data_IF_266619814674
#
_entry.id   IF_266619814674
#
_cell.length_a   1.000
_cell.length_b   1.000
_cell.length_c   1.000
_cell.angle_alpha   90.00
_cell.angle_beta   90.00
_cell.angle_gamma   90.00
#
_symmetry.space_group_name_H-M   'P 1'
#
loop_
_entity.id
_entity.type
_entity.pdbx_description
1 polymer ?
#
# COMPACT_ATOMS: atom_id res chain seq x y z
N UNK A 1 -30.31 7.55 -25.80
CA UNK A 1 -29.41 7.71 -25.81
C UNK A 1 -29.11 9.33 -25.05
N UNK A 2 -30.09 10.40 -25.52
CA UNK A 2 -30.27 11.40 -24.75
C UNK A 2 -30.11 11.62 -22.81
N UNK A 3 -30.19 10.69 -22.27
CA UNK A 3 -30.41 9.84 -21.14
C UNK A 3 -29.10 9.78 -20.59
N UNK A 4 -28.16 9.46 -21.16
CA UNK A 4 -26.92 8.85 -21.33
C UNK A 4 -26.03 10.12 -21.69
N UNK A 5 -26.70 10.93 -22.36
CA UNK A 5 -25.81 12.71 -22.86
C UNK A 5 -25.67 13.67 -21.61
N UNK A 6 -26.95 13.28 -21.60
CA UNK A 6 -27.68 14.14 -20.16
C UNK A 6 -26.58 13.85 -18.61
N UNK A 7 -26.69 12.35 -18.69
CA UNK A 7 -25.57 12.45 -17.46
C UNK A 7 -24.16 12.01 -17.87
N UNK A 8 -23.51 12.00 -19.12
CA UNK A 8 -21.91 12.64 -18.89
C UNK A 8 -22.00 13.81 -18.49
N UNK A 9 -22.96 14.59 -19.59
CA UNK A 9 -22.47 16.08 -18.82
C UNK A 9 -22.69 16.92 -17.75
N UNK A 10 -23.46 16.08 -16.79
CA UNK A 10 -23.49 16.28 -15.61
C UNK A 10 -22.38 15.99 -14.98
N UNK A 11 -21.67 14.59 -15.22
CA UNK A 11 -20.40 14.40 -14.66
C UNK A 11 -19.14 15.38 -14.46
N UNK A 12 -18.78 15.53 -16.19
CA UNK A 12 -18.12 16.99 -16.20
C UNK A 12 -18.20 17.75 -15.43
N UNK A 13 -19.51 18.43 -15.31
CA UNK A 13 -20.21 19.30 -14.51
C UNK A 13 -19.62 19.36 -13.10
N UNK A 14 -19.88 18.43 -12.59
CA UNK A 14 -19.42 18.15 -10.88
C UNK A 14 -17.89 18.25 -10.93
N UNK A 15 -17.34 17.14 -11.75
CA UNK A 15 -16.08 16.94 -11.71
C UNK A 15 -15.20 18.47 -11.82
N UNK A 16 -15.35 19.33 -12.91
CA UNK A 16 -14.88 20.79 -13.37
C UNK A 16 -15.27 21.72 -11.82
N UNK A 17 -16.21 21.45 -11.20
CA UNK A 17 -16.68 22.13 -10.30
C UNK A 17 -16.06 21.79 -9.34
N UNK A 18 -15.64 20.36 -8.24
CA UNK A 18 -14.27 20.27 -7.57
C UNK A 18 -12.83 20.11 -7.79
N UNK A 19 -12.65 20.51 -9.62
CA UNK A 19 -11.45 20.77 -9.96
C UNK A 19 -10.92 22.77 -9.95
N UNK A 20 -12.26 23.17 -9.37
CA UNK A 20 -11.60 24.23 -9.46
C UNK A 20 -11.20 24.65 -8.25
N UNK A 21 -11.91 24.00 -7.15
CA UNK A 21 -11.45 24.32 -5.65
C UNK A 21 -10.04 24.72 -5.29
N UNK A 22 -9.59 25.71 -4.58
CA UNK A 22 -8.05 25.68 -4.02
C UNK A 22 -7.88 25.25 -3.00
N UNK A 23 -6.35 24.90 -2.25
CA UNK A 23 -6.63 24.36 -1.02
C UNK A 23 -7.35 25.37 0.02
N UNK A 24 -7.95 23.89 0.64
CA UNK A 24 -8.94 24.85 1.97
C UNK A 24 -8.68 24.09 3.00
N UNK A 25 -8.68 24.45 4.46
CA UNK A 25 -8.87 23.46 5.46
C UNK A 25 -9.78 22.28 5.81
N UNK A 26 -10.99 22.57 4.91
CA UNK A 26 -11.84 21.29 4.58
C UNK A 26 -11.27 20.27 3.85
N UNK A 27 -10.49 20.78 2.76
CA UNK A 27 -10.08 19.78 1.89
C UNK A 27 -8.65 18.73 2.82
N UNK A 28 -8.09 19.67 3.21
CA UNK A 28 -7.28 19.15 4.38
C UNK A 28 -7.57 18.14 5.35
N UNK A 29 -8.70 18.55 5.98
CA UNK A 29 -9.61 17.63 6.89
C UNK A 29 -9.34 16.35 6.58
N UNK A 30 -10.47 16.44 4.91
CA UNK A 30 -10.90 15.10 4.01
C UNK A 30 -9.60 14.43 3.78
N UNK A 31 -8.33 14.67 3.41
CA UNK A 31 -7.41 14.33 3.04
C UNK A 31 -6.91 13.57 4.28
N UNK A 32 -6.75 14.13 5.45
CA UNK A 32 -6.51 13.54 6.64
C UNK A 32 -7.12 12.51 7.35
N UNK A 33 -8.67 12.80 7.08
CA UNK A 33 -8.95 11.48 7.62
C UNK A 33 -9.35 10.46 6.85
N UNK A 34 -9.01 10.51 5.74
CA UNK A 34 -8.76 9.46 4.70
C UNK A 34 -7.63 8.69 4.83
N UNK A 35 -6.58 9.67 4.75
CA UNK A 35 -4.93 9.06 5.38
C UNK A 35 -4.92 8.64 7.21
N UNK A 36 -5.50 8.77 7.63
CA UNK A 36 -5.62 7.99 9.02
C UNK A 36 -6.46 6.56 9.59
N UNK A 37 -7.12 6.55 8.18
CA UNK A 37 -7.32 5.18 7.81
C UNK A 37 -6.63 4.11 7.26
N UNK A 38 -5.80 4.62 6.15
CA UNK A 38 -5.13 4.13 5.65
C UNK A 38 -3.98 3.94 6.22
N UNK A 39 -3.71 4.46 7.42
CA UNK A 39 -2.64 4.50 8.09
C UNK A 39 -2.89 3.04 9.03
N UNK A 40 -4.31 2.57 9.10
CA UNK A 40 -4.75 1.50 10.05
C UNK A 40 -4.26 0.20 9.08
N UNK A 41 -4.69 0.43 8.29
CA UNK A 41 -4.27 -0.74 6.83
C UNK A 41 -2.94 -0.82 7.25
N UNK A 42 -1.87 0.06 6.65
CA UNK A 42 -0.09 -0.56 7.26
C UNK A 42 0.18 -0.71 8.42
N UNK A 43 -0.96 -0.41 9.37
CA UNK A 43 -0.49 -1.46 10.92
C UNK A 43 -1.28 -2.66 10.70
N UNK A 44 -2.31 -3.03 10.10
CA UNK A 44 -2.49 -4.68 10.28
C UNK A 44 -1.91 -5.08 9.11
N UNK A 45 -0.74 -4.47 7.84
CA UNK A 45 -0.06 -5.46 6.74
C UNK A 45 1.30 -5.35 7.65
N UNK A 46 1.70 -4.59 8.42
CA UNK A 46 3.00 -4.65 8.53
C UNK A 46 3.02 -5.26 10.27
N UNK A 47 2.15 -5.07 10.64
CA UNK A 47 2.08 -6.25 12.35
C UNK A 47 2.68 -7.37 12.69
N UNK A 48 2.89 -8.21 11.49
CA UNK A 48 2.70 -9.95 12.16
C UNK A 48 4.77 -9.90 11.59
N UNK A 49 5.22 -8.92 11.22
CA UNK A 49 6.88 -8.67 11.05
C UNK A 49 7.25 -8.47 12.68
N UNK A 50 6.03 -7.53 13.07
CA UNK A 50 6.95 -7.27 14.48
C UNK A 50 6.54 -8.26 15.77
N UNK A 51 5.45 -9.18 15.57
CA UNK A 51 4.47 -9.41 16.87
C UNK A 51 5.24 -11.42 16.03
N UNK A 52 5.79 -11.76 15.21
CA UNK A 52 6.66 -12.87 14.80
C UNK A 52 7.32 -13.24 16.08
N UNK A 53 8.39 -12.35 16.75
CA UNK A 53 9.14 -12.90 17.92
C UNK A 53 8.27 -13.23 19.06
N UNK A 54 6.87 -12.66 19.70
CA UNK A 54 6.22 -13.61 20.28
C UNK A 54 5.54 -14.55 20.29
N UNK A 55 5.68 -14.75 18.95
CA UNK A 55 4.29 -16.12 18.20
C UNK A 55 5.72 -16.77 18.38
N UNK A 56 7.36 -16.56 18.21
CA UNK A 56 8.19 -17.85 18.47
C UNK A 56 8.54 -18.13 19.84
N UNK A 57 8.00 -17.18 20.76
CA UNK A 57 8.38 -17.55 21.97
C UNK A 57 7.57 -18.26 22.90
N UNK A 58 5.99 -18.23 22.36
CA UNK A 58 5.49 -18.95 23.07
C UNK A 58 4.89 -20.49 22.42
N UNK A 59 5.97 -20.57 21.03
CA UNK A 59 6.17 -21.87 20.28
C UNK A 59 5.20 -22.26 19.30
N UNK A 60 4.23 -21.12 19.05
CA UNK A 60 3.07 -21.27 17.72
C UNK A 60 3.46 -21.01 16.63
N UNK A 61 4.51 -20.67 16.26
CA UNK A 61 5.15 -21.13 14.98
C UNK A 61 6.97 -20.34 14.95
N UNK A 62 7.37 -21.51 14.19
CA UNK A 62 8.56 -21.61 14.07
C UNK A 62 9.14 -20.54 12.92
N UNK A 63 10.74 -19.84 13.32
CA UNK A 63 11.30 -19.12 12.45
C UNK A 63 11.57 -19.00 11.53
N UNK A 64 11.86 -20.18 11.57
CA UNK A 64 12.54 -21.19 9.64
C UNK A 64 11.80 -22.55 9.84
N UNK A 65 11.86 -23.51 8.73
CA UNK A 65 11.33 -24.24 8.38
C UNK A 65 12.19 -24.81 7.30
N UNK A 66 12.30 -26.58 7.43
CA UNK A 66 13.23 -26.94 6.98
C UNK A 66 12.29 -26.88 4.90
N UNK A 67 11.13 -26.90 5.13
CA UNK A 67 10.61 -27.71 3.81
C UNK A 67 9.79 -26.06 3.38
N UNK A 68 9.91 -26.19 2.18
CA UNK A 68 9.48 -25.28 1.30
C UNK A 68 7.77 -24.75 1.90
N UNK A 69 7.40 -25.23 1.96
CA UNK A 69 6.28 -25.12 2.42
C UNK A 69 5.26 -25.50 3.90
N UNK A 70 5.92 -25.35 4.66
CA UNK A 70 5.72 -25.54 5.81
C UNK A 70 4.51 -24.60 6.73
N UNK A 71 3.68 -24.82 6.92
CA UNK A 71 2.25 -23.85 7.75
C UNK A 71 2.58 -24.21 9.12
N UNK A 72 3.52 -24.55 9.63
CA UNK A 72 3.91 -24.14 11.16
C UNK A 72 5.07 -23.06 11.36
N UNK A 73 5.44 -22.62 10.29
CA UNK A 73 6.33 -21.66 10.40
C UNK A 73 5.97 -20.39 9.92
N UNK A 74 6.32 -19.52 10.48
CA UNK A 74 6.19 -17.94 10.42
C UNK A 74 5.54 -17.51 8.72
N UNK A 75 6.28 -18.13 7.62
CA UNK A 75 6.01 -17.87 6.22
C UNK A 75 4.41 -17.95 6.39
N UNK A 76 3.38 -19.12 6.90
CA UNK A 76 2.32 -19.19 6.84
C UNK A 76 1.34 -18.05 7.24
N UNK A 77 2.04 -17.46 8.09
CA UNK A 77 1.11 -15.91 8.73
C UNK A 77 1.26 -15.00 7.77
N UNK A 78 2.10 -14.82 6.78
CA UNK A 78 2.72 -13.81 5.99
C UNK A 78 1.80 -14.38 4.62
N UNK A 79 2.01 -15.53 3.98
CA UNK A 79 1.17 -16.23 3.26
C UNK A 79 -0.14 -15.83 3.43
N UNK A 80 -0.74 -16.38 4.46
CA UNK A 80 -2.60 -16.58 4.68
C UNK A 80 -2.67 -14.85 4.30
N UNK A 81 -1.95 -13.99 5.15
CA UNK A 81 -2.42 -12.51 4.72
C UNK A 81 -2.54 -12.32 3.54
N UNK A 82 -1.48 -12.38 2.40
CA UNK A 82 -1.09 -11.99 1.08
C UNK A 82 -2.11 -12.38 0.47
N UNK A 83 -2.66 -14.00 0.75
CA UNK A 83 -3.49 -14.71 0.08
C UNK A 83 -5.05 -13.94 0.58
N UNK A 84 -5.70 -13.68 1.64
CA UNK A 84 -6.75 -12.85 1.66
C UNK A 84 -6.91 -11.76 1.31
N UNK A 85 -5.83 -10.96 0.72
CA UNK A 85 -5.53 -9.58 -0.11
C UNK A 85 -5.83 -9.60 -1.35
N UNK A 86 -5.25 -10.86 -1.75
CA UNK A 86 -5.17 -11.58 -3.12
C UNK A 86 -6.73 -11.64 -3.16
N UNK A 87 -7.46 -12.16 -2.62
CA UNK A 87 -9.16 -12.77 -2.74
C UNK A 87 -9.68 -11.64 -2.56
N UNK A 88 -9.87 -11.11 -1.81
CA UNK A 88 -10.17 -9.55 -1.53
C UNK A 88 -10.28 -8.58 -2.68
N UNK A 89 -8.91 -8.52 -3.04
CA UNK A 89 -8.62 -7.46 -3.94
C UNK A 89 -9.32 -7.83 -5.51
N UNK A 90 -9.55 -9.44 -6.08
CA UNK A 90 -9.90 -9.64 -6.92
C UNK A 90 -11.81 -9.92 -6.72
N UNK A 91 -12.12 -11.03 -5.75
CA UNK A 91 -13.55 -10.82 -5.78
C UNK A 91 -14.54 -9.92 -5.41
N UNK A 92 -14.08 -8.72 -4.75
CA UNK A 92 -14.55 -7.14 -4.14
C UNK A 92 -14.52 -6.38 -4.43
N UNK A 93 -13.34 -6.07 -5.63
CA UNK A 93 -12.87 -4.51 -6.19
C UNK A 93 -14.59 -4.16 -6.72
N UNK A 94 -15.10 -4.78 -7.46
CA UNK A 94 -15.98 -4.53 -7.92
C UNK A 94 -17.42 -4.05 -7.12
N UNK A 95 -17.31 -4.52 -5.67
CA UNK A 95 -18.07 -3.90 -5.13
C UNK A 95 -17.63 -2.75 -4.19
N UNK A 96 -17.07 -1.79 -4.76
CA UNK A 96 -16.58 -0.43 -4.34
C UNK A 96 -17.34 0.05 -5.72
N UNK A 97 -17.45 -0.08 -6.52
CA UNK A 97 -18.29 0.70 -7.49
C UNK A 97 -19.82 0.31 -7.70
N UNK A 98 -20.18 -0.51 -7.00
CA UNK A 98 -21.45 -0.46 -6.76
C UNK A 98 -22.11 -0.06 -5.45
N UNK A 99 -21.43 -0.36 -4.40
CA UNK A 99 -21.62 0.21 -2.87
C UNK A 99 -21.05 1.19 -2.53
N UNK A 100 -20.54 2.03 -3.34
CA UNK A 100 -19.91 3.31 -3.44
C UNK A 100 -18.90 3.23 -2.39
N UNK A 101 -17.77 4.65 -2.54
CA UNK A 101 -16.32 4.72 -1.87
C UNK A 101 -16.59 4.61 -0.49
N UNK A 102 -17.19 5.35 0.40
CA UNK A 102 -17.45 5.22 1.86
C UNK A 102 -17.86 3.99 1.98
N UNK A 103 -19.20 3.71 1.60
CA UNK A 103 -19.67 3.09 2.25
C UNK A 103 -18.67 1.00 2.45
N UNK A 104 -18.13 1.06 1.26
CA UNK A 104 -17.03 0.40 1.34
C UNK A 104 -16.11 0.30 2.27
N UNK A 105 -15.40 1.24 2.13
CA UNK A 105 -14.11 2.20 3.12
C UNK A 105 -14.76 1.58 4.66
N UNK A 106 -15.80 2.21 4.88
CA UNK A 106 -16.35 1.65 6.14
C UNK A 106 -16.71 0.35 6.73
N UNK A 107 -16.86 -0.63 5.44
CA UNK A 107 -17.32 -1.85 5.78
C UNK A 107 -16.15 -2.99 6.06
N UNK A 108 -15.09 -2.52 4.94
CA UNK A 108 -13.52 -3.51 5.06
C UNK A 108 -12.94 -3.00 6.34
N UNK A 109 -12.61 -1.93 6.81
CA UNK A 109 -12.13 -1.40 7.96
C UNK A 109 -12.52 -2.19 8.98
N UNK A 110 -14.34 -2.78 9.39
CA UNK A 110 -14.75 -3.19 10.08
C UNK A 110 -14.04 -4.78 10.42
N UNK A 111 -14.18 -5.08 9.07
CA UNK A 111 -13.93 -6.71 8.34
C UNK A 111 -12.58 -6.72 9.13
N UNK A 112 -11.81 -6.39 8.69
CA UNK A 112 -10.45 -6.74 9.39
C UNK A 112 -9.93 -6.53 10.57
N UNK A 113 -10.46 -5.41 11.68
CA UNK A 113 -10.35 -4.90 12.91
C UNK A 113 -10.72 -6.36 13.13
N UNK A 114 -12.12 -6.89 13.04
CA UNK A 114 -12.92 -7.74 14.14
C UNK A 114 -12.16 -8.72 13.89
N UNK A 115 -11.88 -9.15 12.31
CA UNK A 115 -10.50 -10.10 12.27
C UNK A 115 -9.69 -10.65 13.06
N UNK A 116 -8.88 -9.59 13.31
CA UNK A 116 -7.42 -9.17 13.46
C UNK A 116 -7.73 -9.37 14.77
N UNK A 117 -8.93 -8.51 15.96
CA UNK A 117 -9.22 -8.49 17.09
C UNK A 117 -9.74 -10.52 17.26
N UNK A 118 -10.27 -10.83 16.79
CA UNK A 118 -10.22 -12.27 17.04
C UNK A 118 -9.20 -13.38 17.00
N UNK A 119 -8.38 -12.86 15.49
CA UNK A 119 -6.87 -13.77 15.57
C UNK A 119 -6.11 -13.70 16.89
N UNK A 120 -5.97 -12.42 17.78
CA UNK A 120 -5.57 -12.19 19.33
C UNK A 120 -5.99 -13.19 20.22
N UNK A 121 -6.72 -13.92 19.89
CA UNK A 121 -7.39 -14.59 21.07
C UNK A 121 -6.72 -16.19 20.65
N UNK A 122 -6.26 -16.50 19.63
CA UNK A 122 -6.23 -18.22 18.87
C UNK A 122 -5.11 -18.42 19.32
N UNK A 123 -5.02 -19.66 20.05
CA UNK A 123 -3.73 -20.33 20.68
C UNK A 123 -3.25 -21.97 19.38
N UNK A 124 -3.56 -21.75 18.20
CA UNK A 124 -2.72 -22.54 17.18
C UNK A 124 -2.70 -21.71 16.06
N UNK A 125 -1.79 -22.70 15.54
CA UNK A 125 -0.91 -21.90 14.19
C UNK A 125 -2.20 -21.33 12.72
N UNK A 126 -2.95 -22.63 12.89
CA UNK A 126 -3.98 -22.47 11.60
C UNK A 126 -4.95 -21.68 11.99
N UNK A 127 -5.79 -21.86 13.19
CA UNK A 127 -6.76 -20.68 13.75
C UNK A 127 -6.00 -19.01 13.20
N UNK A 128 -4.84 -18.89 13.82
CA UNK A 128 -4.42 -17.40 13.39
C UNK A 128 -3.85 -17.66 11.92
N UNK A 129 -3.86 -18.58 10.87
CA UNK A 129 -3.78 -18.13 10.13
C UNK A 129 -5.07 -17.85 9.51
N UNK A 130 -5.65 -18.61 9.52
CA UNK A 130 -7.30 -18.78 8.79
C UNK A 130 -7.82 -17.43 9.58
N UNK A 131 -8.13 -16.50 10.55
CA UNK A 131 -8.26 -15.51 11.31
C UNK A 131 -7.63 -14.18 10.18
N UNK A 132 -6.34 -14.64 10.42
CA UNK A 132 -5.34 -13.76 9.24
C UNK A 132 -5.98 -13.53 7.69
N UNK A 133 -6.11 -14.33 7.36
CA UNK A 133 -6.50 -14.87 5.70
C UNK A 133 -7.68 -13.92 6.04
N UNK A 134 -9.08 -14.52 6.89
CA UNK A 134 -10.54 -13.75 6.73
C UNK A 134 -9.80 -12.43 6.64
N UNK A 135 -9.23 -11.86 7.89
CA UNK A 135 -9.38 -10.12 7.86
C UNK A 135 -8.69 -9.75 6.91
N UNK A 136 -7.76 -10.34 6.13
CA UNK A 136 -7.27 -9.85 5.24
C UNK A 136 -8.10 -9.48 3.61
N UNK A 137 -8.79 -10.20 3.53
CA UNK A 137 -10.18 -9.83 2.44
C UNK A 137 -10.37 -8.69 2.30
N UNK A 138 -10.93 -8.35 4.07
CA UNK A 138 -11.48 -6.65 3.77
C UNK A 138 -10.06 -6.03 4.01
N UNK A 139 -8.87 -6.01 4.62
CA UNK A 139 -7.63 -4.88 3.91
C UNK A 139 -7.40 -5.02 2.32
N UNK A 140 -7.80 -6.00 1.45
CA UNK A 140 -7.29 -6.00 0.36
C UNK A 140 -8.14 -5.54 -0.67
N UNK A 141 -9.36 -5.41 -0.18
CA UNK A 141 -10.89 -4.30 -0.76
C UNK A 141 -10.64 -2.92 -0.47
N UNK A 142 -9.77 -2.77 1.07
CA UNK A 142 -9.61 -1.27 1.27
C UNK A 142 -8.53 -0.89 0.64
N UNK A 143 -7.35 -1.24 0.24
CA UNK A 143 -6.18 -1.29 -0.41
C UNK A 143 -6.77 -0.49 -1.53
N UNK A 144 -7.38 -0.60 -2.56
CA UNK A 144 -7.78 -0.33 -4.06
C UNK A 144 -8.91 0.78 -3.77
N UNK A 145 -9.63 0.56 -2.67
CA UNK A 145 -10.55 1.87 -2.29
C UNK A 145 -10.36 3.37 -1.98
N UNK A 146 -9.09 3.48 -1.04
CA UNK A 146 -8.61 4.69 -0.72
C UNK A 146 -7.84 5.36 -1.70
N UNK A 147 -7.12 4.83 -2.78
CA UNK A 147 -6.60 5.63 -3.78
C UNK A 147 -7.91 6.49 -4.85
N UNK A 148 -8.63 5.21 -5.03
CA UNK A 148 -9.67 6.08 -5.85
C UNK A 148 -10.27 7.00 -4.99
N UNK A 149 -10.71 6.53 -3.89
CA UNK A 149 -11.30 7.44 -3.22
C UNK A 149 -10.95 8.69 -2.95
N UNK A 150 -9.35 9.18 -2.85
CA UNK A 150 -9.08 10.11 -2.27
C UNK A 150 -8.60 10.67 -3.95
N UNK A 151 -8.83 9.81 -5.03
CA UNK A 151 -8.54 10.99 -6.35
C UNK A 151 -9.97 11.77 -6.59
N UNK A 152 -10.36 10.68 -6.66
CA UNK A 152 -12.18 11.27 -6.57
C UNK A 152 -12.57 12.79 -6.22
N UNK A 153 -12.45 12.60 -4.62
CA UNK A 153 -12.46 13.87 -3.64
C UNK A 153 -11.47 14.97 -3.86
N UNK A 154 -10.60 15.08 -4.01
CA UNK A 154 -9.32 16.27 -3.92
C UNK A 154 -9.44 16.28 -5.35
N UNK A 155 -9.52 17.92 -5.46
CA UNK A 155 -8.80 18.60 -7.01
C UNK A 155 -7.74 18.05 -7.66
N UNK A 156 -7.69 18.24 -9.16
CA UNK A 156 -6.49 17.88 -9.89
C UNK A 156 -5.08 18.23 -9.63
N UNK A 157 -5.08 19.61 -9.29
CA UNK A 157 -3.96 19.76 -8.84
C UNK A 157 -3.33 20.01 -7.58
N UNK A 158 -3.94 18.99 -6.99
CA UNK A 158 -3.60 19.08 -5.07
C UNK A 158 -3.65 17.25 -5.09
N UNK A 159 -3.43 16.80 -6.19
CA UNK A 159 -3.77 15.27 -5.81
C UNK A 159 -2.36 14.92 -5.95
N UNK A 160 -1.15 15.14 -6.48
CA UNK A 160 -0.30 14.54 -6.36
C UNK A 160 0.62 15.07 -4.38
N UNK A 161 0.03 16.14 -4.43
CA UNK A 161 0.82 16.37 -2.93
C UNK A 161 -0.44 15.25 -1.83
N UNK A 162 -1.65 15.29 -1.98
CA UNK A 162 -2.87 14.83 -1.09
C UNK A 162 -1.89 13.17 -1.24
N UNK A 163 -1.72 12.62 -2.48
CA UNK A 163 -1.16 11.35 -2.62
C UNK A 163 0.14 11.45 -1.56
N UNK A 164 0.91 11.87 -2.27
CA UNK A 164 2.16 11.96 -1.12
C UNK A 164 1.79 12.50 0.69
N UNK A 165 1.39 13.16 0.79
CA UNK A 165 1.08 13.23 2.09
C UNK A 165 0.24 12.16 2.86
N UNK A 166 -0.80 11.42 2.34
CA UNK A 166 -1.25 9.98 2.43
C UNK A 166 -0.50 9.01 2.78
N UNK A 167 0.64 8.82 1.62
CA UNK A 167 1.46 7.57 1.90
C UNK A 167 2.44 8.32 3.32
N UNK A 168 3.30 9.30 3.18
CA UNK A 168 3.65 9.51 4.51
C UNK A 168 2.83 9.36 5.65
N UNK A 169 1.87 9.67 5.99
CA UNK A 169 0.99 9.06 7.18
C UNK A 169 1.27 7.33 7.13
N UNK A 170 0.44 7.47 5.88
CA UNK A 170 0.57 5.50 6.43
C UNK A 170 1.89 5.11 6.70
N UNK A 171 3.03 5.34 6.12
CA UNK A 171 4.08 4.58 6.53
C UNK A 171 4.76 4.91 8.26
N UNK A 172 3.87 6.22 8.88
CA UNK A 172 4.25 6.40 10.38
C UNK A 172 3.86 5.49 11.08
N UNK A 173 2.90 4.27 10.85
CA UNK A 173 2.31 3.08 11.53
C UNK A 173 3.47 2.31 11.70
N UNK A 174 4.21 2.35 10.42
CA UNK A 174 5.34 1.11 11.15
C UNK A 174 6.58 1.27 12.12
N UNK A 175 6.71 2.83 12.55
CA UNK A 175 7.55 3.17 13.43
C UNK A 175 6.85 3.09 14.76
N UNK A 176 5.49 3.31 15.02
CA UNK A 176 4.50 3.14 16.04
C UNK A 176 4.34 1.57 16.58
N UNK A 177 4.26 0.18 15.27
CA UNK A 177 3.83 -0.45 15.39
C UNK A 177 5.21 -1.09 15.92
N UNK A 178 6.61 -0.64 15.60
CA UNK A 178 7.60 -1.61 15.95
C UNK A 178 7.81 -0.96 17.28
N UNK A 179 8.05 0.45 17.62
CA UNK A 179 7.65 0.91 19.38
C UNK A 179 6.78 -0.16 19.93
N UNK A 180 5.43 -0.01 19.68
CA UNK A 180 4.47 -0.87 20.52
C UNK A 180 4.74 -2.64 20.72
N UNK A 181 5.43 -3.02 19.82
CA UNK A 181 6.08 -4.26 19.67
C UNK A 181 7.43 -4.49 20.80
N UNK A 182 8.17 -3.38 20.69
CA UNK A 182 9.54 -3.56 21.26
C UNK A 182 9.24 -3.48 23.03
N UNK A 183 8.44 -2.79 23.33
CA UNK A 183 7.61 -2.04 24.99
C UNK A 183 6.72 -3.08 25.21
N UNK A 184 6.06 -4.41 24.27
CA UNK A 184 4.70 -5.00 24.54
C UNK A 184 5.27 -6.47 24.45
N UNK A 185 5.96 -6.59 23.22
CA UNK A 185 6.15 -8.09 23.43
C UNK A 185 6.78 -8.84 23.83
N UNK A 186 7.82 -8.45 24.83
CA UNK A 186 8.81 -8.96 25.66
C UNK A 186 7.95 -9.22 27.02
N UNK A 187 6.81 -8.63 27.04
CA UNK A 187 6.13 -8.60 28.56
C UNK A 187 4.68 -10.04 28.83
N UNK A 188 4.37 -9.42 29.81
CA UNK A 188 3.29 -10.62 29.74
C UNK A 188 2.18 -9.42 30.65
N UNK A 189 0.92 -9.22 29.71
CA UNK A 189 -0.27 -7.92 30.09
C UNK A 189 -1.19 -8.51 30.61
N UNK A 190 -1.71 -8.33 31.96
CA UNK A 190 -3.17 -9.52 32.44
C UNK A 190 -3.08 -10.82 32.07
N UNK A 191 -2.06 -11.43 31.58
CA UNK A 191 -2.31 -12.65 31.68
C UNK A 191 -2.30 -12.94 30.14
N UNK A 192 -2.19 -11.84 28.81
CA UNK A 192 -1.89 -12.69 28.04
C UNK A 192 -0.30 -11.70 27.17
N UNK A 193 -0.03 -12.43 26.64
CA UNK A 193 1.34 -12.30 26.08
C UNK A 193 0.93 -11.04 25.46
N UNK A 194 2.40 -10.00 25.12
CA UNK A 194 2.44 -8.80 24.64
C UNK A 194 1.93 -8.61 23.30
N UNK A 195 2.37 -9.17 21.87
CA UNK A 195 2.21 -9.90 21.26
C UNK A 195 0.72 -9.49 20.78
N UNK A 196 0.12 -10.20 21.65
CA UNK A 196 -1.49 -10.04 21.24
C UNK A 196 -2.01 -8.40 21.83
N UNK A 197 -1.67 -8.14 22.39
CA UNK A 197 -1.82 -6.55 22.55
C UNK A 197 -1.34 -5.67 21.63
N UNK A 198 -0.32 -5.79 21.49
CA UNK A 198 0.06 -5.44 19.51
C UNK A 198 -1.22 -5.47 18.59
N UNK A 199 -1.55 -6.28 18.89
CA UNK A 199 -2.66 -6.68 17.54
C UNK A 199 -4.30 -6.14 18.15
N UNK A 200 -4.44 -6.11 19.48
CA UNK A 200 -5.68 -5.83 20.02
C UNK A 200 -5.47 -4.31 19.68
N UNK A 201 -4.61 -2.99 19.89
CA UNK A 201 -3.98 -2.34 20.10
C UNK A 201 -4.90 -1.29 18.42
N UNK A 202 -4.10 -1.88 17.83
CA UNK A 202 -4.43 -2.14 16.08
C UNK A 202 -5.84 -2.36 16.04
N UNK A 203 -6.55 -3.36 16.46
CA UNK A 203 -7.86 -3.35 15.83
C UNK A 203 -8.91 -2.12 16.34
N UNK A 204 -8.55 -2.24 18.04
CA UNK A 204 -9.50 -1.06 18.42
C UNK A 204 -9.32 0.06 18.09
N UNK A 205 -7.76 0.47 18.06
CA UNK A 205 -7.59 2.03 17.37
C UNK A 205 -8.55 2.02 15.68
N UNK A 206 -8.42 0.65 15.00
CA UNK A 206 -9.64 1.00 13.65
C UNK A 206 -11.29 1.22 14.08
N UNK A 207 -11.34 0.86 15.00
CA UNK A 207 -12.43 1.07 15.38
C UNK A 207 -12.86 2.50 15.93
N UNK A 208 -11.94 3.14 16.58
CA UNK A 208 -12.25 4.65 16.61
C UNK A 208 -12.24 5.35 15.17
N UNK A 209 -11.17 4.92 14.32
CA UNK A 209 -11.22 5.56 12.96
C UNK A 209 -12.76 5.36 12.36
N UNK A 210 -12.91 4.42 12.55
CA UNK A 210 -14.06 3.72 12.08
C UNK A 210 -15.33 5.12 12.14
N UNK A 211 -15.49 5.34 13.23
CA UNK A 211 -16.61 5.62 14.35
C UNK A 211 -16.16 7.32 13.33
N UNK A 212 -15.13 8.09 13.44
CA UNK A 212 -14.71 9.57 12.88
C UNK A 212 -15.05 9.27 11.41
N UNK A 213 -14.95 8.38 10.98
CA UNK A 213 -15.47 8.27 9.33
C UNK A 213 -16.57 8.65 8.96
N UNK A 214 -17.51 8.01 9.85
CA UNK A 214 -18.86 8.56 9.53
C UNK A 214 -19.23 10.04 8.94
N UNK A 215 -18.50 10.89 9.31
CA UNK A 215 -18.11 12.03 9.11
C UNK A 215 -17.89 12.29 7.34
N UNK A 216 -17.49 11.46 6.48
CA UNK A 216 -16.80 11.59 5.32
C UNK A 216 -17.89 11.81 4.71
N UNK A 217 -18.16 12.57 3.42
CA UNK A 217 -19.12 12.83 2.38
C UNK A 217 -18.87 11.35 1.60
N UNK A 218 -19.68 10.49 0.80
CA UNK A 218 -19.26 9.79 -0.63
C UNK A 218 -18.78 10.62 -1.24
N UNK A 219 -18.18 10.24 -2.37
CA UNK A 219 -17.40 10.61 -3.46
C UNK A 219 -18.67 11.00 -4.87
N UNK A 220 -18.37 12.58 -5.22
CA UNK A 220 -19.33 13.36 -6.16
C UNK A 220 -19.37 12.84 -6.79
N UNK A 221 -18.13 12.55 -7.49
CA UNK A 221 -17.92 11.92 -8.96
C UNK A 221 -18.24 10.24 -8.97
N UNK A 222 -18.24 9.54 -8.23
CA UNK A 222 -19.32 8.53 -8.21
C UNK A 222 -20.58 8.68 -8.36
N UNK A 223 -21.50 9.35 -7.36
CA UNK A 223 -22.76 9.83 -7.18
C UNK A 223 -23.42 10.16 -8.80
N UNK A 224 -22.39 11.51 -9.07
CA UNK A 224 -22.77 11.69 -10.69
C UNK A 224 -22.74 10.29 -11.97
N UNK A 225 -21.68 9.31 -11.45
CA UNK A 225 -21.66 8.09 -12.73
C UNK A 225 -23.05 7.00 -11.85
N UNK A 226 -23.58 7.56 -10.78
CA UNK A 226 -24.91 6.33 -10.59
C UNK A 226 -26.15 7.41 -10.92
N UNK A 227 -25.90 8.12 -11.50
CA UNK A 227 -26.73 8.91 -11.52
C UNK A 227 -27.40 9.65 -10.41
N UNK A 228 -26.90 9.61 -9.20
CA UNK A 228 -27.22 10.48 -8.32
C UNK A 228 -26.94 11.83 -8.07
N UNK A 229 -27.37 12.62 -9.13
CA UNK A 229 -27.09 13.88 -9.50
C UNK A 229 -27.22 15.06 -7.96
N UNK A 230 -28.31 15.09 -7.63
CA UNK A 230 -28.96 15.89 -6.53
C UNK A 230 -28.14 15.80 -5.49
N UNK A 231 -27.29 14.38 -5.02
CA UNK A 231 -26.91 14.27 -3.74
C UNK A 231 -25.39 14.48 -4.41
N UNK A 232 -25.19 14.62 -5.74
CA UNK A 232 -23.56 15.08 -6.07
C UNK A 232 -23.39 16.01 -6.10
N UNK A 233 -24.39 16.99 -5.95
CA UNK A 233 -24.28 18.40 -5.91
C UNK A 233 -24.78 19.00 -4.51
N UNK A 234 -25.29 18.52 -3.86
CA UNK A 234 -25.37 18.95 -2.41
C UNK A 234 -23.97 19.21 -1.75
N UNK A 235 -22.95 17.71 -1.76
CA UNK A 235 -21.54 17.54 -1.59
C UNK A 235 -20.81 18.70 -2.14
N UNK A 236 -21.22 18.39 -3.20
CA UNK A 236 -20.13 20.17 -3.81
C UNK A 236 -20.29 21.48 -3.91
N UNK A 237 -21.44 21.44 -3.37
CA UNK A 237 -22.29 22.78 -2.54
C UNK A 237 -21.68 22.98 -1.40
N UNK A 238 -21.63 21.63 -0.80
CA UNK A 238 -21.33 22.28 1.08
C UNK A 238 -19.30 22.46 0.45
N UNK A 239 -19.08 22.04 -0.15
CA UNK A 239 -17.36 22.17 0.00
C UNK A 239 -16.99 23.62 -0.75
N UNK A 240 -17.29 23.86 -1.65
CA UNK A 240 -17.89 25.06 -2.24
C UNK A 240 -18.37 26.42 -1.49
N UNK A 241 -19.31 26.06 -0.84
CA UNK A 241 -19.44 27.03 0.33
C UNK A 241 -18.36 27.11 1.37
N UNK A 242 -17.99 26.17 1.71
CA UNK A 242 -16.54 25.89 2.86
C UNK A 242 -15.45 26.84 2.27
N UNK A 243 -15.16 26.35 1.13
CA UNK A 243 -13.89 27.08 0.93
C UNK A 243 -13.74 28.30 0.44
N UNK A 244 -15.25 29.05 0.38
CA UNK A 244 -15.66 30.29 0.01
C UNK A 244 -15.57 30.81 1.23
N UNK A 245 -16.07 30.62 2.21
CA UNK A 245 -16.55 31.03 3.56
C UNK A 245 -14.90 30.98 3.96
N UNK A 246 -13.88 30.46 3.63
CA UNK A 246 -12.31 30.15 4.49
C UNK A 246 -11.33 31.56 3.52
N UNK A 247 -11.84 31.47 2.26
CA UNK A 247 -11.04 32.51 1.22
C UNK A 247 -11.35 33.51 1.30
N UNK A 248 -12.50 33.87 1.65
CA UNK A 248 -13.39 35.09 1.94
C UNK A 248 -13.72 36.00 0.58
N UNK A 249 -13.12 35.22 -0.77
CA UNK A 249 -13.30 35.36 -2.39
C UNK A 249 -14.34 34.50 -3.08
N UNK A 250 -15.05 34.74 -4.01
CA UNK A 250 -15.90 34.42 -4.97
C UNK A 250 -14.39 32.84 -5.67
N UNK A 251 -15.23 31.78 -6.03
CA UNK A 251 -14.63 30.91 -6.72
C UNK A 251 -14.48 31.15 -7.77
N UNK A 252 -13.49 30.66 -8.71
CA UNK A 252 -13.45 30.60 -10.26
C UNK A 252 -14.09 30.59 -10.89
N UNK A 253 -14.82 30.28 -12.10
CA UNK A 253 -15.74 29.76 -12.52
C UNK A 253 -15.42 28.23 -13.06
N UNK A 254 -16.07 27.00 -13.13
CA UNK A 254 -15.73 26.06 -13.39
C UNK A 254 -15.12 25.92 -14.90
N UNK A 255 -14.29 25.23 -15.50
CA UNK A 255 -13.53 25.05 -17.00
C UNK A 255 -14.20 23.48 -17.21
N UNK A 256 -15.17 23.84 -18.21
CA UNK A 256 -15.75 22.53 -18.84
C UNK A 256 -15.34 23.00 -20.23
N UNK A 257 -14.65 21.80 -19.82
CA UNK A 257 -13.72 21.66 -21.59
C UNK A 257 -14.61 20.96 -22.41
N UNK A 258 -15.05 21.76 -23.68
CA UNK A 258 -16.05 21.39 -24.42
C UNK A 258 -15.22 20.34 -24.97
N UNK A 259 -15.99 18.86 -25.05
CA UNK A 259 -15.69 17.49 -25.80
C UNK A 259 -14.68 16.55 -24.59
N UNK A 260 -14.14 17.11 -23.55
CA UNK A 260 -14.73 16.26 -22.41
C UNK A 260 -15.73 15.29 -22.20
N UNK A 261 -15.39 14.05 -23.14
CA UNK A 261 -16.33 13.17 -23.24
C UNK A 261 -15.85 12.22 -22.09
N UNK A 262 -16.17 11.87 -20.81
CA UNK A 262 -15.30 10.63 -20.15
C UNK A 262 -14.81 9.84 -21.40
N UNK A 263 -13.30 9.36 -21.41
CA UNK A 263 -13.41 8.52 -22.16
C UNK A 263 -14.01 7.27 -21.98
N UNK A 264 -14.85 6.13 -22.83
CA UNK A 264 -15.48 5.56 -22.43
C UNK A 264 -14.21 4.26 -21.91
N UNK A 265 -14.82 3.22 -20.69
CA UNK A 265 -13.69 2.72 -20.13
C UNK A 265 -13.31 1.78 -21.02
N UNK A 266 -12.16 1.63 -21.16
CA UNK A 266 -11.39 0.49 -22.79
C UNK A 266 -11.92 -0.54 -21.72
N UNK A 267 -12.00 -1.69 -22.87
CA UNK A 267 -11.91 -2.92 -22.60
C UNK A 267 -10.97 -3.28 -21.93
N UNK A 268 -10.77 -4.35 -20.97
CA UNK A 268 -9.73 -5.30 -20.68
C UNK A 268 -9.04 -5.91 -21.23
N UNK A 269 -9.76 -6.62 -22.20
CA UNK A 269 -8.58 -6.99 -23.31
C UNK A 269 -7.88 -6.01 -24.18
N UNK A 270 -7.68 -4.41 -23.93
CA UNK A 270 -6.76 -3.84 -24.42
C UNK A 270 -5.23 -3.97 -24.34
N UNK A 271 -5.48 -3.95 -23.04
CA UNK A 271 -4.52 -4.22 -22.20
C UNK A 271 -3.03 -5.52 -23.00
N UNK A 272 -3.77 -6.38 -23.58
CA UNK A 272 -3.14 -7.12 -24.20
C UNK A 272 -2.95 -6.89 -25.87
N UNK A 273 -3.66 -5.50 -26.18
CA UNK A 273 -3.21 -4.98 -27.78
C UNK A 273 -1.58 -5.08 -27.68
N UNK A 274 -1.00 -4.89 -28.82
CA UNK A 274 0.14 -4.84 -29.92
C UNK A 274 0.70 -3.84 -29.06
N UNK A 275 -0.15 -2.58 -28.27
CA UNK A 275 0.48 -1.25 -28.46
C UNK A 275 1.22 -1.57 -26.71
N UNK A 276 0.63 -2.50 -26.07
CA UNK A 276 0.28 -2.26 -24.17
C UNK A 276 1.24 -3.97 -24.09
N UNK A 277 0.78 -4.99 -24.19
CA UNK A 277 0.91 -6.10 -24.42
C UNK A 277 2.62 -6.30 -23.95
N UNK A 278 3.29 -6.08 -24.23
CA UNK A 278 5.12 -5.52 -23.87
C UNK A 278 5.15 -4.65 -22.74
N UNK A 279 4.17 -4.10 -22.33
CA UNK A 279 4.42 -3.67 -21.15
C UNK A 279 3.33 -4.15 -19.60
N UNK A 280 2.68 -4.31 -20.30
CA UNK A 280 1.67 -5.25 -19.03
C UNK A 280 2.80 -6.95 -19.00
N UNK A 281 3.34 -7.47 -19.81
CA UNK A 281 4.28 -8.48 -19.54
C UNK A 281 5.62 -8.19 -18.58
N UNK A 282 6.14 -6.75 -18.90
CA UNK A 282 7.28 -6.39 -18.13
C UNK A 282 6.73 -5.67 -16.60
N UNK A 283 5.62 -5.33 -16.78
CA UNK A 283 4.93 -5.09 -15.46
C UNK A 283 4.93 -6.03 -14.49
N UNK A 284 4.24 -7.26 -14.89
CA UNK A 284 4.10 -8.49 -14.25
C UNK A 284 5.15 -9.11 -13.75
N UNK A 285 6.10 -9.45 -14.51
CA UNK A 285 7.53 -10.11 -14.42
C UNK A 285 8.07 -8.58 -13.20
N UNK A 286 8.16 -7.84 -13.19
CA UNK A 286 8.71 -7.04 -12.03
C UNK A 286 7.53 -6.48 -10.80
N UNK A 287 6.11 -7.39 -10.74
CA UNK A 287 5.94 -7.09 -9.58
C UNK A 287 5.73 -8.49 -9.16
N UNK A 288 6.09 -9.82 -9.72
CA UNK A 288 6.02 -10.56 -9.25
C UNK A 288 7.86 -10.67 -8.30
N UNK A 289 9.06 -10.26 -9.10
CA UNK A 289 10.53 -9.94 -8.89
C UNK A 289 10.79 -9.43 -7.52
N UNK A 290 9.45 -7.54 -7.56
CA UNK A 290 10.04 -7.11 -6.74
C UNK A 290 9.38 -7.28 -5.34
N UNK A 291 8.30 -8.22 -5.35
CA UNK A 291 7.81 -8.32 -3.68
C UNK A 291 8.39 -8.88 -2.68
N UNK A 292 9.76 -10.08 -3.54
CA UNK A 292 10.85 -10.34 -2.74
C UNK A 292 11.66 -9.44 -2.55
N UNK A 293 11.70 -8.41 -2.92
CA UNK A 293 13.29 -7.56 -2.31
C UNK A 293 11.77 -6.76 -1.14
N UNK A 294 11.25 -6.44 -1.72
CA UNK A 294 10.39 -5.44 -0.71
C UNK A 294 10.38 -5.78 0.48
N UNK A 295 9.05 -6.52 0.45
CA UNK A 295 8.65 -7.68 1.60
C UNK A 295 9.23 -8.71 2.07
N UNK A 296 10.34 -9.24 1.32
CA UNK A 296 11.58 -10.36 1.76
C UNK A 296 12.21 -9.29 2.92
N UNK A 297 12.51 -7.62 2.77
CA UNK A 297 13.32 -7.03 3.52
C UNK A 297 12.08 -6.97 4.47
N UNK A 298 11.12 -5.71 4.59
CA UNK A 298 10.13 -5.11 5.75
C UNK A 298 9.68 -6.14 6.45
N UNK A 299 9.42 -7.63 5.79
CA UNK A 299 8.65 -8.66 6.90
C UNK A 299 9.39 -9.58 7.97
N UNK A 300 10.72 -9.70 7.45
CA UNK A 300 11.66 -10.59 7.82
C UNK A 300 12.79 -9.58 8.87
N UNK A 301 12.63 -8.25 8.61
CA UNK A 301 14.06 -7.90 10.01
C UNK A 301 13.83 -8.34 11.43
N UNK A 302 12.86 -8.50 12.14
CA UNK A 302 13.36 -8.99 13.40
C UNK A 302 13.99 -10.23 13.42
N UNK A 303 13.27 -11.00 12.45
CA UNK A 303 13.64 -12.55 12.33
C UNK A 303 15.00 -12.35 11.53
N UNK A 304 15.71 -11.55 10.94
CA UNK A 304 16.67 -12.08 10.32
C UNK A 304 17.91 -11.28 11.47
N UNK A 305 17.31 -10.74 12.58
CA UNK A 305 18.02 -9.98 13.35
C UNK A 305 18.29 -11.55 14.27
N UNK A 306 17.45 -11.86 14.39
CA UNK A 306 17.44 -12.68 15.74
C UNK A 306 18.25 -13.95 15.06
N UNK A 307 18.26 -14.45 14.01
CA UNK A 307 19.17 -15.34 13.25
C UNK A 307 20.44 -15.08 13.27
N UNK A 308 20.59 -14.01 13.33
CA UNK A 308 21.70 -13.33 13.71
C UNK A 308 22.89 -13.90 14.99
N UNK A 309 21.53 -14.25 15.97
CA UNK A 309 21.85 -14.66 17.31
C UNK A 309 21.93 -13.20 18.40
N UNK A 310 21.08 -11.89 17.42
CA UNK A 310 20.75 -10.75 18.26
C UNK A 310 19.64 -11.18 18.84
N UNK A 311 19.29 -10.62 20.44
CA UNK A 311 18.36 -11.21 21.47
C UNK A 311 16.96 -10.22 21.30
N UNK A 312 16.00 -11.10 21.54
CA UNK A 312 14.94 -10.75 21.43
C UNK A 312 14.37 -8.71 21.65
N UNK A 313 14.76 -8.52 22.63
CA UNK A 313 14.71 -7.14 22.99
C UNK A 313 15.47 -5.94 22.39
N UNK A 314 16.49 -6.30 21.71
CA UNK A 314 17.44 -5.41 20.54
C UNK A 314 17.01 -5.39 19.52
N UNK A 315 17.00 -7.20 19.05
CA UNK A 315 16.22 -7.15 17.80
C UNK A 315 14.78 -6.36 17.59
N UNK A 316 13.98 -6.08 18.52
CA UNK A 316 13.12 -5.40 18.10
C UNK A 316 13.28 -3.92 18.31
N UNK A 317 14.66 -3.45 19.26
CA UNK A 317 14.52 -2.40 19.76
C UNK A 317 15.34 -1.65 18.16
N UNK A 318 15.97 -2.41 17.42
CA UNK A 318 16.83 -2.10 16.20
C UNK A 318 16.14 -2.04 15.12
N UNK A 319 15.08 -2.62 15.11
CA UNK A 319 14.04 -2.45 14.05
C UNK A 319 13.25 -1.56 14.36
N UNK A 320 12.90 -0.85 15.78
CA UNK A 320 12.29 0.09 15.90
C UNK A 320 13.07 1.52 15.08
N UNK A 321 13.90 1.67 15.37
CA UNK A 321 15.26 2.64 14.67
C UNK A 321 15.41 2.52 13.42
N UNK A 322 15.53 1.47 12.97
CA UNK A 322 15.40 1.23 11.49
C UNK A 322 14.18 1.23 11.13
N UNK A 323 13.21 1.24 11.37
CA UNK A 323 11.55 1.69 11.54
C UNK A 323 11.29 3.34 11.20
N UNK A 324 12.30 4.03 11.70
CA UNK A 324 11.87 5.55 11.42
C UNK A 324 12.32 5.90 10.58
N UNK A 325 13.36 5.45 9.64
CA UNK A 325 13.13 6.12 7.88
C UNK A 325 12.33 5.63 7.14
N UNK A 326 10.58 4.58 7.65
CA UNK A 326 10.00 4.04 6.93
C UNK A 326 8.78 5.90 6.54
N UNK A 327 8.19 6.80 7.08
CA UNK A 327 7.68 7.41 6.37
C UNK A 327 8.48 9.04 5.56
N UNK A 328 10.46 8.64 6.07
CA UNK A 328 11.03 9.79 5.42
C UNK A 328 10.96 9.10 3.84
N UNK A 329 11.04 7.74 3.53
CA UNK A 329 11.41 7.50 2.13
C UNK A 329 9.91 8.10 0.91
N UNK A 330 9.30 8.03 1.36
CA UNK A 330 8.51 8.86 0.70
C UNK A 330 8.27 10.85 0.20
N UNK A 331 8.84 10.60 1.48
CA UNK A 331 9.13 12.35 1.21
C UNK A 331 9.90 12.44 0.66
N UNK A 332 11.29 11.89 0.88
CA UNK A 332 12.41 11.94 -0.03
C UNK A 332 12.07 11.33 -2.28
N UNK A 333 11.36 10.36 -2.13
CA UNK A 333 10.94 10.25 -3.20
C UNK A 333 10.40 11.21 -4.26
N UNK A 334 9.64 11.85 -3.29
CA UNK A 334 8.80 13.41 -3.86
C UNK A 334 9.23 14.59 -4.36
N UNK A 335 10.38 14.68 -3.56
CA UNK A 335 11.13 15.90 -3.61
C UNK A 335 12.28 15.55 -5.18
N UNK A 336 12.09 14.07 -5.10
CA UNK A 336 13.30 13.84 -6.55
C UNK A 336 12.52 13.05 -8.11
N UNK A 337 11.06 12.91 -7.46
CA UNK A 337 10.02 12.56 -8.45
C UNK A 337 10.07 13.12 -9.85
N UNK A 338 10.49 13.84 -10.25
CA UNK A 338 10.38 14.99 -11.25
C UNK A 338 11.41 15.17 -11.89
N UNK A 339 12.39 14.93 -11.27
CA UNK A 339 14.09 15.94 -11.06
C UNK A 339 14.81 14.88 -12.46
N UNK A 340 14.66 13.09 -12.00
CA UNK A 340 14.95 12.27 -12.84
C UNK A 340 14.13 11.40 -13.63
N UNK A 341 14.57 10.78 -14.59
CA UNK A 341 13.34 9.59 -15.47
C UNK A 341 13.58 8.42 -14.34
N UNK A 342 12.08 8.40 -14.02
CA UNK A 342 11.22 7.59 -13.33
C UNK A 342 11.57 6.01 -13.58
N UNK A 343 12.18 5.64 -14.66
CA UNK A 343 12.55 3.91 -14.94
C UNK A 343 13.75 4.37 -14.46
N UNK A 344 14.83 5.14 -14.20
CA UNK A 344 16.28 5.22 -14.00
C UNK A 344 16.08 5.20 -12.13
N UNK A 345 14.79 6.04 -11.79
CA UNK A 345 14.81 6.06 -10.28
C UNK A 345 14.14 4.34 -9.61
N UNK A 346 13.44 3.97 -10.51
CA UNK A 346 13.10 2.26 -10.16
C UNK A 346 14.19 1.48 -10.13
N UNK A 347 15.09 1.30 -11.25
CA UNK A 347 16.16 0.67 -11.32
C UNK A 347 17.01 0.56 -10.87
N UNK A 348 17.77 2.08 -10.25
CA UNK A 348 18.84 2.70 -9.44
C UNK A 348 18.39 2.00 -7.89
N UNK A 349 17.30 2.03 -7.20
CA UNK A 349 16.63 1.79 -5.95
C UNK A 349 17.09 0.17 -6.08
N UNK A 350 16.41 -0.57 -7.10
CA UNK A 350 16.69 -1.57 -7.22
C UNK A 350 18.23 -2.53 -6.87
N UNK A 351 19.18 -1.80 -7.70
CA UNK A 351 20.79 -1.75 -7.42
C UNK A 351 20.81 -1.69 -5.73
N UNK A 352 20.20 -0.56 -5.60
CA UNK A 352 20.65 0.06 -4.02
C UNK A 352 20.08 -1.15 -2.92
N UNK A 353 18.81 -1.62 -3.14
CA UNK A 353 18.32 -2.49 -2.35
C UNK A 353 19.58 -3.98 -2.35
N UNK A 354 19.72 -4.34 -3.35
CA UNK A 354 20.86 -5.36 -3.49
C UNK A 354 21.95 -5.27 -2.68
N UNK A 355 22.76 -4.35 -3.20
CA UNK A 355 24.09 -3.17 -2.65
C UNK A 355 23.67 -3.86 -1.04
N UNK A 356 22.73 -2.95 -0.36
CA UNK A 356 22.23 -2.55 1.21
C UNK A 356 22.22 -3.82 1.96
N UNK A 357 21.35 -4.42 1.02
CA UNK A 357 21.03 -5.49 1.89
C UNK A 357 22.50 -7.18 1.84
N UNK A 358 23.41 -6.97 0.84
CA UNK A 358 24.67 -7.60 1.55
C UNK A 358 25.31 -6.91 2.26
N UNK A 359 25.36 -5.62 2.29
CA UNK A 359 25.90 -4.89 3.47
C UNK A 359 25.69 -5.19 4.90
N UNK A 360 23.73 -5.25 4.82
CA UNK A 360 23.31 -5.13 6.23
C UNK A 360 23.86 -6.39 6.51
N UNK A 361 23.61 -7.64 5.62
CA UNK A 361 23.76 -9.25 6.13
C UNK A 361 24.95 -9.38 6.89
N UNK A 362 26.23 -8.67 6.66
CA UNK A 362 27.52 -8.36 7.15
C UNK A 362 27.93 -7.88 8.77
N UNK A 363 26.82 -6.72 8.57
CA UNK A 363 26.99 -6.08 10.10
C UNK A 363 26.44 -6.94 11.61
N UNK A 364 27.62 -6.82 12.26
CA UNK A 364 27.63 -7.56 13.88
C UNK A 364 27.37 -6.00 14.11
N UNK A 365 27.96 -5.07 14.43
CA UNK A 365 27.88 -3.83 15.28
C UNK A 365 26.67 -3.30 15.64
N UNK A 366 25.77 -3.11 16.61
CA UNK A 366 24.63 -2.12 16.41
C UNK A 366 24.37 -0.83 15.68
N UNK A 367 25.37 -0.52 15.70
CA UNK A 367 25.37 1.06 14.87
C UNK A 367 25.63 0.60 13.36
N UNK A 368 26.14 -0.54 12.78
CA UNK A 368 26.41 -0.78 11.62
C UNK A 368 24.72 -1.32 11.38
N UNK A 369 24.17 -2.09 11.83
CA UNK A 369 22.77 -2.94 11.51
C UNK A 369 21.89 -1.49 11.24
N UNK A 370 21.83 -0.61 12.27
CA UNK A 370 20.44 0.19 12.08
C UNK A 370 21.24 1.11 11.28
N UNK A 371 22.22 1.79 10.86
CA UNK A 371 22.43 2.45 10.10
C UNK A 371 22.47 2.15 8.49
N UNK A 372 22.90 0.79 8.29
CA UNK A 372 22.74 0.30 7.08
C UNK A 372 21.06 -0.30 7.36
N UNK A 373 20.18 -0.73 7.93
CA UNK A 373 18.90 -1.05 7.83
C UNK A 373 18.23 0.44 7.72
N UNK A 374 18.66 1.26 7.94
CA UNK A 374 18.09 2.67 8.01
C UNK A 374 17.92 3.31 6.39
N UNK A 375 19.33 3.43 5.97
CA UNK A 375 19.46 3.41 4.82
C UNK A 375 18.64 2.61 3.87
N UNK A 376 18.64 1.33 4.18
CA UNK A 376 17.94 -0.05 2.90
C UNK A 376 17.04 0.38 3.46
N UNK A 377 16.01 0.69 4.42
CA UNK A 377 14.75 1.00 4.31
C UNK A 377 13.92 2.22 3.42
N UNK A 378 14.70 3.49 3.64
CA UNK A 378 14.61 4.45 2.81
C UNK A 378 14.82 4.09 1.29
N UNK A 379 15.69 3.88 0.97
CA UNK A 379 15.91 2.52 -0.37
C UNK A 379 14.67 2.06 -0.82
N UNK A 380 14.21 1.33 0.15
CA UNK A 380 13.02 0.46 -0.64
C UNK A 380 12.27 1.36 0.01
N UNK A 381 11.57 2.46 0.83
CA UNK A 381 10.53 3.27 0.43
C UNK A 381 10.47 4.04 -0.84
N UNK A 382 11.47 4.70 -1.00
CA UNK A 382 11.47 5.26 -2.22
C UNK A 382 11.44 4.39 -3.76
N UNK A 383 11.97 3.46 -3.52
CA UNK A 383 11.69 2.76 -5.09
C UNK A 383 10.07 2.14 -5.00
N UNK A 384 9.46 2.14 -3.96
CA UNK A 384 8.22 1.52 -3.54
C UNK A 384 7.09 2.96 -4.10
N UNK A 385 7.58 4.21 -3.87
CA UNK A 385 6.92 5.54 -4.21
C UNK A 385 7.13 5.25 -5.93
N UNK A 386 8.37 5.47 -6.05
CA UNK A 386 8.90 5.63 -7.91
C UNK A 386 8.00 4.91 -8.64
N UNK A 387 7.63 3.39 -8.52
CA UNK A 387 7.46 2.33 -8.94
C UNK A 387 5.64 2.37 -9.42
N UNK A 388 5.37 3.11 -8.00
CA UNK A 388 3.89 3.47 -8.29
C UNK A 388 3.56 4.79 -9.19
N UNK A 389 4.12 5.44 -9.03
CA UNK A 389 4.22 6.34 -9.90
C UNK A 389 4.21 6.10 -11.62
N UNK A 390 5.45 5.30 -11.54
CA UNK A 390 5.83 4.64 -12.97
C UNK A 390 5.00 4.13 -13.72
N UNK A 391 4.00 2.96 -13.17
CA UNK A 391 2.91 2.37 -13.34
C UNK A 391 1.72 3.30 -14.23
N UNK A 392 1.93 4.22 -13.39
CA UNK A 392 0.62 4.69 -13.31
C UNK A 392 0.47 5.58 -14.67
N UNK A 393 1.85 5.57 -15.25
CA UNK A 393 1.95 6.65 -16.54
C UNK A 393 2.32 6.08 -17.78
N UNK A 394 2.30 4.69 -17.79
CA UNK A 394 2.55 3.48 -18.75
C UNK A 394 1.40 3.32 -19.69
N UNK A 395 0.10 3.44 -18.93
CA UNK A 395 -1.35 2.40 -19.55
C UNK A 395 -2.32 4.52 -18.90
N UNK A 396 -3.01 4.48 -20.91
CA UNK A 396 -3.72 6.05 -21.50
C UNK A 396 -4.92 5.68 -20.38
N UNK A 397 -5.31 6.66 -19.66
CA UNK A 397 -6.60 6.97 -18.57
C UNK A 397 -7.50 6.17 -18.84
N UNK A 398 -8.30 5.64 -19.91
CA UNK A 398 -9.32 4.88 -20.02
C UNK A 398 -9.18 3.51 -19.86
N UNK A 399 -8.57 3.02 -19.64
CA UNK A 399 -7.86 1.76 -19.25
C UNK A 399 -6.89 1.46 -17.64
N UNK A 400 -6.24 2.32 -17.40
CA UNK A 400 -5.13 2.75 -16.56
C UNK A 400 -5.94 1.63 -14.99
N UNK A 401 -7.04 2.12 -14.52
CA UNK A 401 -7.08 1.24 -13.18
C UNK A 401 -7.22 0.12 -13.08
N UNK A 402 -7.82 -0.77 -14.40
CA UNK A 402 -7.78 -1.78 -14.62
C UNK A 402 -6.65 -2.74 -15.04
N UNK A 403 -5.94 -1.80 -15.71
CA UNK A 403 -4.54 -2.16 -15.92
C UNK A 403 -3.44 -2.35 -14.81
N UNK A 404 -3.35 -1.39 -14.08
CA UNK A 404 -2.80 -1.09 -12.16
C UNK A 404 -2.96 -2.35 -11.78
N UNK A 405 -4.25 -2.77 -11.80
CA UNK A 405 -5.16 -3.27 -10.94
C UNK A 405 -4.61 -4.75 -11.07
N UNK A 406 -4.58 -5.10 -12.48
CA UNK A 406 -4.47 -6.68 -12.83
C UNK A 406 -2.84 -6.62 -12.97
N UNK A 407 -2.35 -5.37 -13.27
CA UNK A 407 -0.53 -5.60 -12.72
C UNK A 407 -0.10 -5.99 -11.39
N UNK A 408 -1.01 -5.17 -10.55
CA UNK A 408 -0.64 -5.05 -8.98
C UNK A 408 -1.08 -6.36 -8.00
N UNK A 409 -2.11 -6.86 -8.96
CA UNK A 409 -2.39 -8.05 -8.20
C UNK A 409 -1.32 -9.40 -8.35
N UNK A 410 -0.63 -9.44 -8.89
CA UNK A 410 0.90 -10.57 -8.95
C UNK A 410 1.79 -10.13 -8.36
N UNK A 411 1.86 -9.23 -7.70
CA UNK A 411 2.50 -9.06 -6.42
C UNK A 411 1.84 -9.08 -5.13
N UNK A 412 0.53 -9.51 -5.02
CA UNK A 412 0.13 -10.02 -4.02
C UNK A 412 -0.07 -11.97 -4.07
N UNK A 413 0.01 -11.93 -5.48
CA UNK A 413 -0.18 -13.03 -5.51
C UNK A 413 1.66 -13.92 -5.22
N UNK A 414 2.41 -13.08 -5.63
CA UNK A 414 4.25 -13.70 -5.67
C UNK A 414 4.20 -13.50 -4.11
N UNK A 415 3.99 -12.43 -3.57
CA UNK A 415 3.66 -12.50 -1.71
C UNK A 415 3.60 -13.57 -0.78
N UNK A 416 2.01 -14.35 -1.39
CA UNK A 416 1.72 -15.59 -1.09
C UNK A 416 3.36 -16.58 -0.68
N UNK A 417 4.01 -16.60 -2.05
CA UNK A 417 5.10 -18.13 -2.00
C UNK A 417 6.27 -17.23 -1.67
N UNK A 418 6.77 -15.74 -1.79
CA UNK A 418 7.87 -15.22 -0.96
C UNK A 418 8.22 -15.04 0.16
N UNK A 419 7.12 -14.92 1.27
CA UNK A 419 7.83 -15.84 2.54
C UNK A 419 7.80 -16.80 2.52
N UNK A 420 7.41 -18.12 2.26
CA UNK A 420 8.40 -19.75 2.04
C UNK A 420 9.24 -19.52 1.58
N UNK A 421 9.98 -19.09 0.78
CA UNK A 421 11.23 -19.42 -0.65
C UNK A 421 12.23 -18.77 0.70
N UNK A 422 11.84 -17.14 1.34
CA UNK A 422 12.87 -16.25 2.34
C UNK A 422 13.04 -17.50 3.53
N UNK A 423 11.82 -18.21 4.32
CA UNK A 423 12.02 -19.19 5.47
C UNK A 423 12.85 -20.26 4.60
N UNK A 424 12.58 -21.11 3.98
CA UNK A 424 13.69 -22.01 3.34
C UNK A 424 15.05 -21.21 2.96
N UNK A 425 15.49 -20.23 2.44
CA UNK A 425 16.73 -19.87 2.25
C UNK A 425 17.31 -19.50 3.86
N UNK A 426 16.44 -18.91 4.54
CA UNK A 426 17.28 -18.60 5.92
C UNK A 426 17.46 -19.45 6.36
N UNK A 427 16.54 -20.72 6.93
CA UNK A 427 16.73 -22.00 7.38
C UNK A 427 17.99 -22.81 7.04
N UNK A 428 18.13 -22.86 5.86
CA UNK A 428 19.38 -23.75 4.93
C UNK A 428 20.68 -22.91 4.42
N UNK A 429 20.57 -21.52 4.05
CA UNK A 429 21.66 -20.80 3.63
C UNK A 429 22.05 -19.47 4.61
N UNK A 430 21.31 -19.22 5.77
CA UNK A 430 21.40 -18.51 6.58
C UNK A 430 20.78 -16.87 6.03
N UNK A 431 21.37 -16.24 6.49
CA UNK A 431 20.59 -14.55 6.69
C UNK A 431 21.97 -14.12 5.25
N UNK A 432 22.85 -14.97 5.05
CA UNK A 432 23.72 -14.31 3.81
C UNK A 432 22.77 -14.72 2.14
N UNK A 433 22.16 -16.60 2.62
CA UNK A 433 21.26 -16.72 1.37
C UNK A 433 20.09 -16.00 1.32
N UNK A 434 19.30 -15.67 2.57
CA UNK A 434 17.84 -14.21 2.08
C UNK A 434 18.81 -13.50 1.05
N UNK A 435 19.72 -12.67 1.55
CA UNK A 435 19.65 -11.07 0.94
C UNK A 435 20.65 -11.73 -0.76
N UNK A 436 20.81 -12.82 -0.89
CA UNK A 436 21.34 -13.36 -2.05
C UNK A 436 20.25 -13.36 -2.95
N UNK A 437 18.96 -14.47 -2.60
CA UNK A 437 17.96 -13.99 -3.10
C UNK A 437 17.41 -12.91 -3.16
N UNK A 438 17.57 -11.44 -2.65
CA UNK A 438 16.47 -10.73 -2.74
C UNK A 438 17.72 -10.03 -3.42
N UNK A 439 18.71 -9.73 -3.61
CA UNK A 439 19.61 -9.29 -4.45
C UNK A 439 19.68 -9.69 -6.36
N UNK A 440 19.66 -11.01 -5.89
CA UNK A 440 19.23 -11.46 -7.37
C UNK A 440 17.35 -10.90 -7.93
N UNK A 441 16.54 -11.20 -7.20
CA UNK A 441 15.36 -10.80 -7.80
C UNK A 441 15.61 -8.74 -7.96
N UNK A 442 16.57 -8.21 -6.75
CA UNK A 442 16.39 -6.67 -7.58
C UNK A 442 17.22 -6.70 -8.77
N UNK A 443 18.49 -7.27 -9.02
CA UNK A 443 19.04 -7.22 -10.18
C UNK A 443 18.35 -7.51 -11.65
N UNK A 444 17.32 -8.31 -11.15
CA UNK A 444 16.26 -9.10 -12.33
C UNK A 444 15.62 -7.85 -12.50
N UNK A 445 15.01 -7.32 -11.30
CA UNK A 445 13.91 -5.90 -11.49
C UNK A 445 14.84 -4.75 -12.44
N UNK A 446 16.09 -4.69 -12.42
CA UNK A 446 16.96 -3.87 -12.99
C UNK A 446 16.91 -4.03 -14.55
N UNK A 447 17.21 -5.38 -14.65
CA UNK A 447 17.47 -5.58 -15.99
C UNK A 447 16.16 -5.33 -16.68
N UNK A 448 14.93 -5.77 -16.11
CA UNK A 448 13.81 -6.13 -16.47
C UNK A 448 13.14 -4.46 -16.95
N UNK A 449 13.40 -3.54 -15.75
CA UNK A 449 13.33 -1.97 -16.57
C UNK A 449 13.95 -1.49 -16.75
N UNK A 450 15.17 -2.01 -16.94
CA UNK A 450 16.29 -0.96 -17.61
C UNK A 450 16.01 -1.42 -19.04
N UNK A 451 16.12 -2.58 -19.37
CA UNK A 451 16.19 -2.92 -20.98
C UNK A 451 14.74 -2.72 -21.31
N UNK A 452 13.28 -3.02 -20.82
CA UNK A 452 12.21 -3.40 -21.36
C UNK A 452 11.26 -1.94 -20.91
N UNK A 453 11.88 -1.29 -19.84
CA UNK A 453 10.62 -0.57 -19.13
C UNK A 453 11.26 0.85 -20.24
N UNK A 454 10.01 1.95 -20.65
CA UNK A 454 10.01 3.13 -21.53
C UNK A 454 10.35 4.50 -20.82
N UNK A 455 10.91 5.47 -21.22
CA UNK A 455 11.10 6.20 -20.39
C UNK A 455 9.30 6.95 -20.48
N UNK A 456 9.08 7.53 -19.27
CA UNK A 456 8.13 8.43 -19.20
C UNK A 456 8.10 9.83 -18.84
N UNK A 457 9.24 10.63 -18.21
CA UNK A 457 9.29 11.68 -17.55
C UNK A 457 9.14 12.74 -18.20
N UNK A 458 8.65 13.76 -18.15
CA UNK A 458 8.00 14.92 -19.58
C UNK A 458 7.70 14.75 -20.67
N UNK A 459 7.11 13.17 -20.67
CA UNK A 459 6.47 12.82 -21.99
C UNK A 459 4.94 13.24 -21.96
N UNK A 460 4.21 13.57 -22.57
CA UNK A 460 2.85 13.73 -22.89
C UNK A 460 2.23 12.20 -23.23
N UNK A 461 1.12 11.73 -21.86
CA UNK A 461 0.37 10.68 -21.53
C UNK A 461 0.53 9.93 -23.44
N UNK A 462 -0.34 10.67 -24.32
CA UNK A 462 -0.68 10.40 -25.63
C UNK A 462 0.52 9.94 -26.48
N UNK A 463 1.77 10.39 -25.71
CA UNK A 463 2.81 9.86 -26.69
C UNK A 463 3.50 8.52 -25.98
N UNK A 464 3.40 8.30 -25.03
CA UNK A 464 3.90 7.43 -24.68
C UNK A 464 3.09 6.17 -25.06
N UNK A 465 1.32 6.22 -24.94
CA UNK A 465 0.68 5.60 -25.28
C UNK A 465 0.50 4.69 -26.76
N UNK A 466 1.00 5.79 -28.00
CA UNK A 466 1.43 5.91 -29.19
C UNK A 466 2.43 4.40 -29.42
#
# INVERSE_FOLDING_TARGET
MAANAATDAAVVTVAARLDRLPPSRHTRKLITLLSLGAWFEFYDLFFPAYVAIGLFKEGLFKPTTSGLFDLQGFASLIASGFAGMFVGTLAFSWLSDRLGRRSIFTFALLWYSIGAFIMAFQSTPQTIDLWRFIACIGLGVELVNVDAYLSELVPKEQRGSAFAFNQSVMYTAVPVIAFLAWQLVPTTILGLSGWRWVVIIGSVGALVIWWIRRNLPESPRWLAQQGRLAEADAIVANMERRTKEEIGRELPPPEVVAGETEEKRGAWIEMWSEAYRGRTIMLVAFQLLQTVGYYGFNNWVPTLLISQGIGVTKSLQYTFAIALAAPIGPLIGYFFADRFERKWQVAGSAVGIAGLGFLFAQQTAAAGVIAVGFILTLCANCFSFSFHAYQSELYPTRIRAQAIGFVYSWSRFSAIFSGFIIAYFLGNYGTIGVFSLIASAMIAVFIVIGCFGPPVTKRRLEAIAA
#
